data_IF_872981900389
#
_entry.id   IF_872981900389
#
_cell.length_a   1.000
_cell.length_b   1.000
_cell.length_c   1.000
_cell.angle_alpha   90.00
_cell.angle_beta   90.00
_cell.angle_gamma   90.00
#
_symmetry.space_group_name_H-M   'P 1'
#
loop_
_entity.id
_entity.type
_entity.pdbx_description
1 polymer ?
#
# COMPACT_ATOMS: atom_id res chain seq x y z
N UNK A 1 -18.88 57.27 -19.73
CA UNK A 1 -18.79 56.09 -20.03
C UNK A 1 -18.02 55.52 -19.75
N UNK A 2 -18.08 54.41 -18.65
CA UNK A 2 -17.47 53.67 -17.65
C UNK A 2 -17.53 52.29 -18.52
N UNK A 3 -15.77 52.04 -18.84
CA UNK A 3 -14.94 50.55 -18.38
C UNK A 3 -15.97 49.79 -17.83
N UNK A 4 -15.46 48.41 -18.39
CA UNK A 4 -15.38 46.67 -18.47
C UNK A 4 -13.99 46.03 -19.25
N UNK A 5 -12.96 46.04 -18.45
CA UNK A 5 -12.06 44.98 -18.68
C UNK A 5 -12.21 43.64 -18.65
N UNK A 6 -12.13 42.52 -19.31
CA UNK A 6 -12.23 41.34 -18.48
C UNK A 6 -11.54 40.74 -17.81
N UNK A 7 -11.68 40.34 -16.07
CA UNK A 7 -10.57 39.76 -15.11
C UNK A 7 -11.15 38.12 -15.17
N UNK A 8 -10.40 37.60 -15.17
CA UNK A 8 -9.71 36.37 -14.98
C UNK A 8 -10.05 36.21 -13.34
N UNK A 9 -11.49 35.17 -13.13
CA UNK A 9 -11.08 34.89 -11.34
C UNK A 9 -11.87 33.80 -11.55
N UNK A 10 -11.96 32.86 -10.44
CA UNK A 10 -12.19 31.65 -10.02
C UNK A 10 -11.75 30.29 -10.42
N UNK A 11 -10.46 30.03 -10.48
CA UNK A 11 -10.37 28.35 -10.12
C UNK A 11 -9.24 28.51 -8.98
N UNK A 12 -9.37 28.95 -8.13
CA UNK A 12 -8.32 28.66 -6.58
C UNK A 12 -9.37 28.76 -5.25
N UNK A 13 -9.73 28.08 -5.23
CA UNK A 13 -10.61 27.84 -3.64
C UNK A 13 -10.55 26.39 -3.35
N UNK A 14 -10.41 25.49 -4.05
CA UNK A 14 -10.05 24.01 -3.49
C UNK A 14 -8.92 23.94 -2.85
N UNK A 15 -7.87 24.61 -2.92
CA UNK A 15 -6.48 24.19 -2.46
C UNK A 15 -6.41 24.81 -0.98
N UNK A 16 -6.50 25.09 -0.39
CA UNK A 16 -6.67 25.89 0.91
C UNK A 16 -6.72 25.31 2.32
N UNK A 17 -7.66 24.03 2.38
CA UNK A 17 -8.26 23.69 3.51
C UNK A 17 -7.39 22.15 3.91
N UNK A 18 -6.06 21.84 3.22
CA UNK A 18 -5.13 20.65 3.58
C UNK A 18 -3.83 21.49 3.95
N UNK A 19 -3.37 22.69 4.72
CA UNK A 19 -2.57 23.14 5.08
C UNK A 19 -2.42 23.34 6.47
N UNK A 20 -2.92 22.91 7.28
CA UNK A 20 -2.95 23.19 8.58
C UNK A 20 -2.48 22.15 9.92
N UNK A 21 -2.03 20.83 9.06
CA UNK A 21 -1.32 20.13 9.81
C UNK A 21 -0.03 20.24 9.62
N UNK A 22 1.17 21.36 8.79
CA UNK A 22 2.27 20.98 8.93
C UNK A 22 3.22 21.82 9.22
N UNK A 23 3.26 22.09 10.59
CA UNK A 23 4.16 22.96 12.00
C UNK A 23 4.21 22.51 13.01
N UNK A 24 4.59 21.28 13.64
CA UNK A 24 5.04 20.69 14.34
C UNK A 24 6.17 20.36 14.46
N UNK A 25 7.24 20.11 14.86
CA UNK A 25 8.63 19.25 14.17
C UNK A 25 9.40 19.67 13.60
N UNK A 26 9.97 20.42 13.38
CA UNK A 26 11.57 20.62 12.86
C UNK A 26 12.62 21.27 14.10
N UNK A 27 13.05 21.40 14.80
CA UNK A 27 14.00 21.86 15.63
C UNK A 27 14.69 20.76 16.36
N UNK A 28 15.89 20.16 15.92
CA UNK A 28 17.01 20.00 16.77
C UNK A 28 17.83 18.84 15.69
N UNK A 29 18.40 19.22 14.73
CA UNK A 29 19.99 18.36 14.40
C UNK A 29 20.95 19.09 14.52
N UNK A 30 21.78 18.44 15.68
CA UNK A 30 22.92 17.80 15.85
C UNK A 30 24.03 19.40 14.71
N UNK A 31 25.92 19.88 15.12
CA UNK A 31 26.60 18.60 15.54
C UNK A 31 27.53 18.76 16.26
N UNK A 32 28.45 17.68 16.73
CA UNK A 32 29.86 17.47 16.69
C UNK A 32 30.95 17.07 18.05
N UNK A 33 31.35 15.69 17.89
CA UNK A 33 32.98 15.71 18.39
C UNK A 33 33.09 16.22 19.89
N UNK A 34 33.60 14.34 20.66
CA UNK A 34 34.82 14.66 21.06
C UNK A 34 35.29 13.22 22.08
N UNK A 35 35.69 12.13 21.41
CA UNK A 35 36.04 11.60 22.62
C UNK A 35 37.79 11.04 22.28
N UNK A 36 38.62 11.56 23.22
CA UNK A 36 40.08 11.34 23.66
C UNK A 36 40.43 10.26 23.79
N UNK A 37 41.87 9.93 22.97
CA UNK A 37 42.96 9.22 23.31
C UNK A 37 42.91 8.78 24.71
N UNK A 38 42.94 7.80 25.20
CA UNK A 38 43.81 7.66 27.16
C UNK A 38 44.80 6.27 27.04
N UNK A 39 45.99 6.07 26.33
CA UNK A 39 46.94 5.10 26.78
C UNK A 39 47.37 5.18 28.14
N UNK A 40 47.01 4.17 29.10
CA UNK A 40 47.97 3.91 29.71
C UNK A 40 47.96 2.41 30.27
N UNK A 41 49.57 2.72 30.36
CA UNK A 41 50.69 1.19 30.57
C UNK A 41 50.40 0.64 32.08
N UNK A 42 50.01 -0.33 31.97
CA UNK A 42 50.75 -1.27 33.19
C UNK A 42 51.45 -2.93 33.00
N UNK A 43 52.49 -2.59 33.32
CA UNK A 43 53.27 -3.96 33.21
C UNK A 43 53.26 -4.17 34.52
N UNK A 44 53.17 -5.56 35.24
CA UNK A 44 54.06 -6.82 35.51
C UNK A 44 53.64 -7.80 35.55
N UNK A 45 54.56 -8.78 35.56
CA UNK A 45 54.60 -10.59 35.65
C UNK A 45 54.03 -10.97 36.89
N UNK A 46 53.82 -12.53 37.03
CA UNK A 46 54.54 -13.29 37.29
C UNK A 46 54.18 -14.61 36.83
N UNK A 47 54.40 -15.61 36.91
CA UNK A 47 54.89 -17.12 36.13
C UNK A 47 53.52 -17.94 37.01
N UNK A 48 52.78 -18.86 36.18
CA UNK A 48 52.87 -20.27 36.24
C UNK A 48 51.90 -20.96 36.51
N UNK A 49 51.46 -22.61 35.91
CA UNK A 49 52.10 -23.20 35.01
C UNK A 49 50.76 -23.85 33.84
N UNK A 50 50.94 -24.60 32.93
CA UNK A 50 50.14 -24.86 32.23
C UNK A 50 48.84 -25.89 32.13
N UNK A 51 48.13 -25.00 31.68
CA UNK A 51 46.94 -26.35 31.83
C UNK A 51 46.62 -27.07 30.15
N UNK A 52 46.00 -28.16 30.06
CA UNK A 52 45.92 -28.68 28.67
C UNK A 52 45.04 -28.10 28.21
N UNK A 53 45.01 -28.36 26.67
CA UNK A 53 43.42 -27.50 25.66
C UNK A 53 42.41 -27.66 26.26
N UNK A 54 41.73 -27.02 27.28
CA UNK A 54 40.17 -27.00 27.05
C UNK A 54 39.39 -27.08 25.70
N UNK A 55 38.99 -28.49 26.21
CA UNK A 55 37.93 -28.95 25.17
C UNK A 55 37.10 -27.46 24.79
N UNK A 56 36.65 -27.04 23.80
CA UNK A 56 35.93 -26.38 23.39
C UNK A 56 34.73 -26.96 23.58
N UNK A 57 34.14 -26.09 24.57
CA UNK A 57 32.56 -26.96 24.89
C UNK A 57 31.62 -26.18 23.71
N UNK A 58 31.12 -27.02 22.59
CA UNK A 58 30.75 -27.14 21.11
C UNK A 58 29.54 -26.30 21.51
N UNK A 59 29.05 -25.30 20.49
CA UNK A 59 27.38 -24.66 21.19
C UNK A 59 26.70 -25.78 20.43
N UNK A 60 25.37 -25.34 21.06
CA UNK A 60 24.59 -26.31 20.77
C UNK A 60 24.02 -26.34 18.82
N UNK A 61 24.23 -25.60 18.07
CA UNK A 61 24.52 -25.18 17.10
C UNK A 61 25.20 -25.99 16.22
N UNK A 62 27.07 -25.71 16.41
CA UNK A 62 27.73 -27.14 15.90
C UNK A 62 27.34 -28.15 15.98
N UNK A 63 26.54 -28.44 16.96
CA UNK A 63 26.49 -29.91 17.08
C UNK A 63 25.33 -30.23 16.34
N UNK A 64 24.72 -29.68 15.84
CA UNK A 64 23.35 -29.59 14.96
C UNK A 64 23.85 -29.32 13.53
N UNK A 65 24.72 -28.62 13.17
CA UNK A 65 25.16 -28.68 11.73
C UNK A 65 25.97 -29.99 11.85
N UNK A 66 26.88 -30.11 12.66
CA UNK A 66 27.41 -32.10 12.48
C UNK A 66 26.38 -33.10 12.37
N UNK A 67 25.32 -32.85 13.14
CA UNK A 67 24.67 -33.88 12.80
C UNK A 67 24.03 -34.24 11.59
N UNK A 68 23.32 -32.96 10.62
CA UNK A 68 22.92 -32.60 9.59
C UNK A 68 24.06 -33.42 8.52
N UNK A 69 25.76 -32.29 8.35
CA UNK A 69 26.44 -32.86 7.74
C UNK A 69 26.97 -34.49 7.56
N UNK A 70 26.35 -35.21 8.97
CA UNK A 70 26.09 -36.72 8.97
C UNK A 70 25.09 -37.43 8.13
N UNK A 71 24.15 -36.29 8.44
CA UNK A 71 22.91 -37.00 7.71
C UNK A 71 22.65 -36.94 5.94
N UNK A 72 23.48 -35.91 5.66
CA UNK A 72 23.80 -36.48 3.69
C UNK A 72 24.94 -37.17 3.93
N UNK A 73 24.39 -38.38 2.95
CA UNK A 73 25.58 -39.17 2.42
C UNK A 73 26.15 -38.29 1.26
N UNK A 74 27.60 -38.92 1.10
CA UNK A 74 27.74 -38.82 0.03
C UNK A 74 27.02 -38.65 -1.88
N UNK A 75 27.08 -37.52 -2.01
CA UNK A 75 26.38 -37.64 -3.30
C UNK A 75 24.55 -37.10 -3.39
N UNK A 76 24.66 -36.01 -2.25
CA UNK A 76 22.78 -35.79 -1.48
C UNK A 76 22.52 -34.93 -3.10
N UNK A 77 21.62 -34.95 -2.97
CA UNK A 77 20.60 -34.50 -4.07
C UNK A 77 19.99 -32.81 -4.13
N UNK A 78 19.50 -32.11 -4.55
CA UNK A 78 19.23 -31.01 -4.51
C UNK A 78 17.68 -30.88 -3.40
N UNK A 79 16.75 -32.03 -3.92
CA UNK A 79 15.68 -32.25 -2.98
C UNK A 79 16.16 -32.77 -1.40
N UNK A 80 17.25 -33.30 -1.22
CA UNK A 80 17.57 -33.47 0.27
C UNK A 80 17.93 -32.71 0.94
N UNK A 81 18.58 -31.38 0.15
CA UNK A 81 19.12 -30.55 0.43
C UNK A 81 18.00 -29.36 0.67
N UNK A 82 17.00 -29.40 0.40
CA UNK A 82 15.96 -28.51 0.33
C UNK A 82 14.98 -29.15 1.50
N UNK A 83 14.68 -30.22 1.71
CA UNK A 83 14.38 -31.08 2.92
C UNK A 83 14.72 -30.88 4.17
N UNK A 84 16.76 -31.22 4.35
CA UNK A 84 17.58 -30.38 5.25
C UNK A 84 17.18 -29.26 5.58
N UNK A 85 16.88 -28.17 4.90
CA UNK A 85 16.38 -26.78 4.84
C UNK A 85 15.23 -26.57 5.86
N UNK A 86 14.10 -27.05 4.86
CA UNK A 86 13.33 -27.34 5.93
C UNK A 86 12.80 -27.76 7.18
N UNK A 87 13.69 -28.77 7.72
CA UNK A 87 14.25 -29.19 8.55
C UNK A 87 14.80 -28.13 9.84
N UNK A 88 15.07 -27.30 9.45
CA UNK A 88 15.67 -25.99 10.25
C UNK A 88 14.39 -25.31 10.78
N UNK A 89 14.87 -24.70 12.48
CA UNK A 89 14.44 -24.33 12.80
C UNK A 89 14.91 -22.63 12.67
N UNK A 90 16.14 -22.71 13.15
CA UNK A 90 17.08 -21.56 12.95
C UNK A 90 17.79 -21.01 11.41
N UNK A 91 17.36 -20.10 11.42
CA UNK A 91 17.15 -19.06 9.52
C UNK A 91 19.20 -19.14 9.52
N UNK A 92 20.06 -18.99 10.49
CA UNK A 92 21.25 -18.57 10.45
C UNK A 92 22.10 -20.23 10.31
N UNK A 93 21.51 -21.24 10.97
CA UNK A 93 22.06 -22.87 10.61
C UNK A 93 21.41 -22.81 9.52
N UNK A 94 20.24 -22.59 8.40
CA UNK A 94 20.00 -23.03 7.47
C UNK A 94 20.96 -22.10 6.32
N UNK A 95 20.92 -20.66 6.64
CA UNK A 95 22.08 -20.19 5.57
C UNK A 95 23.58 -20.92 5.56
N UNK A 96 23.75 -21.32 6.64
CA UNK A 96 25.27 -22.23 6.75
C UNK A 96 25.12 -23.32 6.19
N UNK A 97 24.68 -23.96 5.90
CA UNK A 97 24.39 -25.36 5.91
C UNK A 97 23.92 -24.96 3.89
N UNK A 98 23.12 -24.10 3.17
CA UNK A 98 22.93 -23.45 1.80
C UNK A 98 24.50 -23.34 1.61
N UNK A 99 25.46 -22.61 2.24
CA UNK A 99 26.18 -22.11 1.69
C UNK A 99 27.73 -23.36 2.20
N UNK A 100 27.77 -23.97 2.71
CA UNK A 100 28.50 -25.47 2.87
C UNK A 100 28.34 -26.49 1.44
N UNK A 101 26.69 -26.84 1.04
CA UNK A 101 26.42 -27.56 -0.19
C UNK A 101 26.87 -27.05 -0.95
N UNK A 102 26.90 -25.55 -1.60
CA UNK A 102 27.53 -24.66 -2.67
C UNK A 102 29.16 -25.14 -2.28
N UNK A 103 29.62 -25.43 -1.38
CA UNK A 103 31.20 -25.90 -1.63
C UNK A 103 31.84 -26.73 -2.04
N UNK A 104 31.17 -27.96 -2.45
CA UNK A 104 30.87 -28.92 -3.20
C UNK A 104 30.49 -29.00 -4.95
N UNK A 105 32.02 -29.60 -5.70
CA UNK A 105 32.35 -29.53 -6.67
C UNK A 105 30.84 -29.93 -7.61
N UNK A 106 30.63 -30.99 -7.39
CA UNK A 106 29.34 -31.20 -8.17
C UNK A 106 28.17 -31.09 -8.03
N UNK A 107 27.93 -29.87 -7.04
CA UNK A 107 26.72 -29.63 -6.48
C UNK A 107 26.16 -28.02 -7.04
N UNK A 108 24.88 -27.79 -7.51
CA UNK A 108 24.47 -26.87 -7.96
C UNK A 108 23.11 -26.69 -6.82
N UNK A 109 22.72 -25.55 -6.54
CA UNK A 109 21.48 -25.04 -5.72
C UNK A 109 20.48 -24.90 -7.15
N UNK A 110 19.49 -25.35 -6.81
CA UNK A 110 18.61 -25.00 -7.66
C UNK A 110 17.01 -24.04 -7.08
N UNK A 111 16.49 -23.28 -7.98
CA UNK A 111 15.00 -22.74 -7.79
C UNK A 111 14.49 -22.87 -6.14
N UNK A 112 14.42 -24.56 -6.21
CA UNK A 112 13.65 -24.93 -5.07
C UNK A 112 14.41 -24.82 -3.73
N UNK A 113 15.77 -25.07 -3.40
CA UNK A 113 16.64 -24.65 -3.05
C UNK A 113 16.45 -23.11 -1.93
N UNK A 114 17.10 -22.27 -3.52
CA UNK A 114 16.46 -20.75 -3.16
C UNK A 114 15.15 -20.52 -2.76
N UNK A 115 14.49 -20.72 -3.15
CA UNK A 115 12.78 -20.09 -2.53
C UNK A 115 12.38 -20.95 -1.16
N UNK A 116 13.18 -22.14 -0.63
CA UNK A 116 13.08 -22.46 0.90
C UNK A 116 14.29 -21.30 1.54
N UNK A 117 15.30 -20.90 1.18
CA UNK A 117 16.39 -20.35 2.15
C UNK A 117 15.83 -19.37 2.06
N UNK A 118 15.30 -18.37 1.14
CA UNK A 118 14.77 -17.00 1.05
C UNK A 118 13.11 -17.04 1.76
N UNK A 119 12.49 -18.42 2.13
CA UNK A 119 11.30 -18.03 2.87
C UNK A 119 12.00 -18.08 3.68
N UNK A 120 13.22 -19.04 4.62
CA UNK A 120 13.04 -19.08 6.07
C UNK A 120 13.80 -17.61 6.75
N UNK A 121 14.68 -17.17 5.61
CA UNK A 121 15.19 -15.86 5.86
C UNK A 121 14.52 -14.66 6.31
N UNK A 122 13.67 -14.33 5.63
CA UNK A 122 12.46 -14.04 5.45
C UNK A 122 11.32 -13.69 6.81
N UNK A 123 11.09 -15.11 7.04
CA UNK A 123 10.33 -15.45 8.38
C UNK A 123 11.55 -15.38 9.66
N UNK A 124 12.88 -15.60 9.31
CA UNK A 124 13.75 -15.20 10.34
C UNK A 124 14.13 -13.50 10.78
N UNK A 125 13.76 -12.94 9.94
CA UNK A 125 13.39 -11.73 9.77
C UNK A 125 15.39 -10.98 9.33
N UNK A 126 16.19 -12.14 9.07
CA UNK A 126 17.30 -11.82 8.23
C UNK A 126 17.27 -11.04 6.89
N UNK A 127 16.97 -10.12 6.59
CA UNK A 127 16.55 -9.73 5.60
C UNK A 127 17.54 -8.95 4.47
N UNK A 128 18.99 -9.08 5.69
CA UNK A 128 20.09 -8.78 4.27
C UNK A 128 20.63 -9.84 3.69
N UNK A 129 20.79 -10.96 4.36
CA UNK A 129 20.82 -11.79 3.56
C UNK A 129 19.84 -12.64 2.73
N UNK A 130 18.72 -12.03 2.71
CA UNK A 130 17.76 -12.55 1.47
C UNK A 130 17.45 -11.76 0.61
N UNK A 131 18.29 -10.30 0.67
CA UNK A 131 18.60 -9.62 -0.23
C UNK A 131 19.66 -10.13 -1.18
N UNK A 132 20.78 -10.53 -0.32
CA UNK A 132 21.95 -11.16 -1.03
C UNK A 132 22.08 -11.84 -2.03
N UNK A 133 20.65 -13.14 -1.22
CA UNK A 133 20.12 -14.53 -2.12
C UNK A 133 19.25 -13.86 -3.52
N UNK A 134 18.95 -12.47 -3.89
CA UNK A 134 17.76 -12.24 -4.55
C UNK A 134 18.75 -11.43 -5.43
N UNK A 135 19.83 -11.27 -5.17
CA UNK A 135 20.86 -10.51 -6.01
C UNK A 135 21.67 -11.73 -6.91
N UNK A 136 21.70 -12.87 -6.16
CA UNK A 136 22.81 -13.97 -6.70
C UNK A 136 21.41 -14.59 -7.33
N UNK A 137 20.58 -14.60 -7.59
CA UNK A 137 19.21 -15.17 -8.23
C UNK A 137 18.91 -14.03 -9.70
N UNK A 138 19.15 -13.10 -9.49
CA UNK A 138 18.99 -12.34 -10.78
C UNK A 138 20.57 -12.39 -11.22
N UNK A 139 21.47 -12.45 -10.78
CA UNK A 139 22.56 -12.84 -11.41
C UNK A 139 22.65 -14.16 -11.92
N UNK A 140 21.21 -15.06 -11.69
CA UNK A 140 21.55 -16.13 -12.77
C UNK A 140 22.13 -17.49 -12.17
N UNK A 141 22.41 -17.87 -10.78
CA UNK A 141 22.82 -18.85 -9.93
C UNK A 141 21.78 -19.74 -10.03
N UNK A 142 20.79 -20.18 -10.44
CA UNK A 142 20.01 -20.86 -10.56
C UNK A 142 18.96 -20.84 -11.85
N UNK A 143 18.21 -21.90 -12.26
CA UNK A 143 17.34 -22.13 -12.88
C UNK A 143 16.23 -21.35 -12.14
N UNK A 144 15.26 -21.10 -13.06
CA UNK A 144 14.12 -20.14 -12.56
C UNK A 144 13.02 -20.69 -12.59
N UNK A 145 11.89 -20.13 -11.42
CA UNK A 145 10.53 -20.68 -11.48
C UNK A 145 9.76 -19.70 -11.07
N UNK A 146 8.48 -19.48 -11.51
CA UNK A 146 6.90 -18.90 -11.29
C UNK A 146 7.33 -18.91 -9.55
N UNK A 147 7.26 -19.62 -8.86
CA UNK A 147 7.08 -19.78 -6.88
C UNK A 147 7.94 -18.77 -6.42
N UNK A 148 9.51 -18.71 -6.84
CA UNK A 148 10.78 -18.40 -6.96
C UNK A 148 10.72 -16.66 -7.10
N UNK A 149 10.56 -16.56 -8.25
CA UNK A 149 10.22 -14.75 -8.46
C UNK A 149 8.91 -13.92 -7.83
N UNK A 150 7.82 -14.91 -7.78
CA UNK A 150 6.88 -14.17 -6.94
C UNK A 150 6.98 -14.05 -5.57
N UNK A 151 8.11 -15.21 -4.86
CA UNK A 151 8.39 -14.95 -3.41
C UNK A 151 9.38 -13.77 -3.46
N UNK A 152 10.59 -13.66 -4.47
CA UNK A 152 11.49 -12.58 -4.35
C UNK A 152 10.70 -10.73 -4.67
N UNK A 153 9.30 -10.80 -5.57
CA UNK A 153 9.07 -9.96 -5.68
C UNK A 153 7.79 -9.18 -4.33
N UNK A 154 7.43 -10.25 -3.72
CA UNK A 154 6.88 -9.97 -2.79
C UNK A 154 7.64 -9.83 -1.38
N UNK A 155 8.73 -9.92 -1.31
CA UNK A 155 9.67 -9.73 -0.07
C UNK A 155 10.45 -8.34 -0.24
N UNK A 156 10.55 -8.24 -1.57
CA UNK A 156 11.14 -6.62 -2.12
C UNK A 156 9.90 -5.45 -2.11
N UNK A 157 8.78 -5.93 -2.40
CA UNK A 157 6.98 -5.20 -2.47
C UNK A 157 7.31 -4.28 -0.99
N UNK A 158 7.25 -5.64 0.05
CA UNK A 158 7.32 -5.63 1.73
C UNK A 158 8.11 -4.35 2.04
N UNK A 159 9.25 -4.04 1.41
CA UNK A 159 10.25 -2.74 1.77
C UNK A 159 10.05 -1.67 1.36
N UNK A 160 10.77 0.08 1.83
CA UNK A 160 10.72 0.89 1.41
C UNK A 160 11.68 0.76 0.16
N UNK A 161 12.93 0.01 0.81
CA UNK A 161 14.16 0.39 -0.13
C UNK A 161 14.24 -0.21 -1.07
N UNK A 162 13.92 -1.61 -1.23
CA UNK A 162 14.15 -2.72 -2.02
C UNK A 162 12.58 -3.04 -3.10
N UNK A 163 11.78 -2.04 -3.24
CA UNK A 163 10.58 -1.58 -4.01
C UNK A 163 11.20 -1.51 -5.67
N UNK A 164 12.20 -0.16 -6.35
CA UNK A 164 12.54 -1.17 -7.49
C UNK A 164 13.00 -2.10 -7.79
N UNK A 165 13.48 -2.82 -6.97
CA UNK A 165 14.53 -4.16 -6.90
C UNK A 165 13.59 -4.74 -7.46
N UNK A 166 12.18 -4.76 -6.73
CA UNK A 166 10.41 -5.53 -7.27
C UNK A 166 10.79 -5.81 -8.73
N UNK A 167 10.83 -4.60 -9.52
CA UNK A 167 10.93 -3.99 -11.21
C UNK A 167 11.96 -4.88 -11.71
N UNK A 168 13.17 -4.81 -11.14
CA UNK A 168 14.38 -5.53 -11.59
C UNK A 168 14.22 -6.74 -11.67
N UNK A 169 13.53 -7.78 -10.62
CA UNK A 169 13.31 -9.25 -10.64
C UNK A 169 11.93 -9.34 -11.66
N UNK A 170 10.95 -8.57 -11.84
CA UNK A 170 9.91 -8.83 -12.81
C UNK A 170 10.19 -8.31 -14.22
N UNK A 171 11.16 -7.72 -14.22
CA UNK A 171 11.88 -7.32 -15.80
C UNK A 171 12.66 -8.19 -15.86
N UNK A 172 13.19 -9.65 -15.45
CA UNK A 172 14.28 -10.46 -15.67
C UNK A 172 13.11 -11.43 -16.16
N UNK A 173 11.98 -11.78 -15.06
CA UNK A 173 10.85 -12.32 -15.32
C UNK A 173 10.64 -12.46 -17.13
N UNK A 174 10.38 -11.13 -17.19
CA UNK A 174 9.78 -10.89 -18.43
C UNK A 174 10.16 -11.07 -19.41
N UNK A 175 11.75 -11.70 -19.25
CA UNK A 175 12.80 -11.99 -20.28
C UNK A 175 12.80 -13.13 -20.38
N UNK A 176 12.72 -13.74 -19.48
CA UNK A 176 12.77 -15.46 -19.46
C UNK A 176 12.13 -16.35 -20.42
N UNK A 177 12.01 -16.72 -20.99
CA UNK A 177 11.24 -17.56 -21.81
C UNK A 177 10.18 -19.02 -21.19
N UNK A 178 10.95 -19.58 -19.98
CA UNK A 178 10.54 -20.76 -19.47
C UNK A 178 9.45 -19.83 -17.96
N UNK A 179 9.69 -19.03 -17.87
CA UNK A 179 8.88 -18.09 -16.73
C UNK A 179 7.90 -16.99 -16.91
N UNK A 180 7.10 -16.71 -17.08
CA UNK A 180 6.39 -15.94 -17.58
C UNK A 180 5.82 -15.39 -16.37
N UNK A 181 5.28 -13.97 -15.72
CA UNK A 181 4.48 -13.12 -14.95
C UNK A 181 3.14 -14.04 -15.04
N UNK A 182 2.81 -14.29 -14.07
CA UNK A 182 1.51 -14.62 -13.95
C UNK A 182 0.30 -13.76 -12.96
N UNK A 183 -1.15 -14.13 -12.58
CA UNK A 183 -1.94 -13.04 -12.34
C UNK A 183 -1.52 -12.72 -10.64
N UNK A 184 -0.47 -13.61 -10.13
CA UNK A 184 -0.27 -13.19 -8.00
C UNK A 184 0.91 -12.45 -8.94
N UNK A 185 1.77 -12.47 -9.96
CA UNK A 185 2.47 -11.48 -10.07
C UNK A 185 2.40 -9.71 -10.41
N UNK A 186 1.51 -9.99 -11.05
CA UNK A 186 0.57 -8.30 -11.29
C UNK A 186 -0.04 -8.00 -9.86
N UNK A 187 -0.56 -8.80 -9.57
CA UNK A 187 -1.47 -8.51 -8.20
C UNK A 187 -0.35 -7.78 -6.99
N UNK A 188 0.58 -8.48 -7.05
CA UNK A 188 1.65 -8.37 -5.90
C UNK A 188 2.11 -6.86 -6.14
N UNK A 189 2.59 -6.62 -7.79
CA UNK A 189 2.86 -5.57 -8.06
C UNK A 189 1.86 -4.47 -7.38
N UNK A 190 1.01 -4.51 -8.57
CA UNK A 190 -0.27 -3.35 -8.03
C UNK A 190 -0.44 -3.25 -6.87
N UNK A 191 -0.51 -3.80 -5.87
CA UNK A 191 -0.78 -3.98 -4.64
C UNK A 191 0.38 -2.97 -3.55
N UNK A 192 1.75 -3.40 -4.46
CA UNK A 192 3.23 -2.25 -3.64
C UNK A 192 3.26 -1.35 -4.27
N UNK A 193 2.68 -1.00 -5.22
CA UNK A 193 1.91 0.64 -6.11
C UNK A 193 1.19 1.61 -5.27
N UNK A 194 0.06 0.86 -5.30
CA UNK A 194 -0.91 1.29 -4.33
C UNK A 194 -0.58 1.61 -3.14
N UNK A 195 0.00 0.65 -2.14
CA UNK A 195 0.23 1.13 -0.24
C UNK A 195 0.90 2.92 -1.05
N UNK A 196 1.47 2.56 -1.70
CA UNK A 196 2.40 4.26 -2.04
C UNK A 196 1.69 5.63 -2.34
N UNK A 197 0.50 4.86 -3.01
CA UNK A 197 -0.59 6.44 -2.91
C UNK A 197 -0.98 7.04 -2.08
N UNK A 198 -0.08 7.82 -1.11
CA UNK A 198 0.13 8.52 0.22
C UNK A 198 -0.52 10.11 -0.33
N UNK A 199 0.53 10.69 -1.51
CA UNK A 199 0.75 12.14 -1.93
C UNK A 199 -0.06 11.89 -3.54
N UNK A 200 -0.94 13.46 -4.09
CA UNK A 200 -1.22 13.05 -5.54
C UNK A 200 -0.07 13.01 -6.27
N UNK A 201 1.24 14.12 -5.68
CA UNK A 201 2.47 14.19 -6.92
C UNK A 201 3.01 12.35 -7.12
N UNK A 202 2.85 11.98 -6.11
CA UNK A 202 3.17 10.82 -5.61
C UNK A 202 2.50 9.77 -6.18
N UNK A 203 1.25 9.79 -6.63
CA UNK A 203 0.20 8.97 -7.30
C UNK A 203 0.75 9.19 -9.14
N UNK A 204 1.21 10.53 -9.48
CA UNK A 204 0.98 10.55 -10.87
C UNK A 204 2.42 9.46 -11.58
N UNK A 205 3.68 9.61 -10.77
CA UNK A 205 4.35 9.49 -10.64
C UNK A 205 4.51 7.35 -10.92
N UNK A 206 3.67 6.76 -10.05
CA UNK A 206 3.78 5.29 -10.05
C UNK A 206 2.40 4.86 -11.26
N UNK A 207 1.75 5.93 -11.71
CA UNK A 207 0.83 5.79 -12.81
C UNK A 207 1.28 5.78 -13.96
N UNK A 208 2.40 6.19 -14.07
CA UNK A 208 2.90 5.66 -15.47
C UNK A 208 3.35 4.21 -15.25
N UNK A 209 3.70 3.49 -13.94
CA UNK A 209 4.01 2.06 -14.10
C UNK A 209 2.76 1.50 -14.34
N UNK A 210 1.65 1.68 -13.41
CA UNK A 210 0.46 0.91 -13.85
C UNK A 210 0.48 0.81 -14.89
N UNK A 211 0.15 2.02 -16.08
CA UNK A 211 0.13 1.88 -17.04
C UNK A 211 0.76 1.07 -17.91
N UNK A 212 1.99 1.21 -17.84
CA UNK A 212 2.91 -0.32 -18.37
C UNK A 212 2.90 -1.31 -17.83
N UNK A 213 2.60 -1.64 -16.83
CA UNK A 213 2.32 -2.97 -16.90
C UNK A 213 0.85 -3.97 -16.31
N UNK A 214 -0.32 -2.54 -16.99
CA UNK A 214 -1.71 -3.19 -17.58
C UNK A 214 -1.43 -3.12 -18.46
N UNK A 215 -0.80 -2.47 -19.71
CA UNK A 215 0.09 -3.00 -20.67
C UNK A 215 0.46 -4.16 -21.23
N UNK A 216 1.72 -4.32 -20.21
CA UNK A 216 2.37 -5.37 -20.10
C UNK A 216 1.45 -6.46 -19.90
N UNK A 217 0.42 -6.95 -18.98
CA UNK A 217 -0.08 -7.64 -18.31
C UNK A 217 -0.93 -8.15 -19.45
N UNK A 218 -1.59 -7.56 -20.55
CA UNK A 218 -2.70 -7.71 -21.53
C UNK A 218 -2.03 -8.52 -22.92
N UNK A 219 -0.70 -8.00 -22.75
CA UNK A 219 0.16 -8.39 -24.30
C UNK A 219 1.09 -10.18 -23.62
N UNK A 220 0.68 -10.26 -22.30
CA UNK A 220 1.42 -11.55 -22.02
C UNK A 220 0.27 -12.33 -21.89
N UNK A 221 -1.04 -11.96 -22.07
CA UNK A 221 -2.14 -12.46 -22.15
C UNK A 221 -2.63 -13.50 -21.00
N UNK A 222 -2.34 -12.43 -19.73
CA UNK A 222 -2.72 -12.89 -18.16
C UNK A 222 -4.15 -11.82 -18.13
N UNK A 223 -5.26 -13.24 -17.98
CA UNK A 223 -6.22 -12.78 -17.80
C UNK A 223 -6.67 -11.73 -16.24
N UNK A 224 -6.88 -10.79 -16.20
CA UNK A 224 -6.80 -10.01 -14.79
C UNK A 224 -8.23 -10.43 -14.19
N UNK A 225 -8.35 -10.59 -12.94
CA UNK A 225 -9.44 -10.71 -12.55
C UNK A 225 -10.24 -9.69 -11.61
N UNK A 226 -11.15 -9.69 -11.14
CA UNK A 226 -12.17 -8.05 -10.21
C UNK A 226 -11.15 -7.60 -9.57
N UNK A 227 -10.08 -8.06 -8.72
CA UNK A 227 -9.79 -7.62 -7.46
C UNK A 227 -8.17 -6.46 -8.12
N UNK A 228 -7.70 -6.81 -9.69
CA UNK A 228 -6.55 -6.16 -10.18
C UNK A 228 -7.21 -5.01 -10.76
N UNK A 229 -8.62 -5.67 -11.44
CA UNK A 229 -9.27 -3.98 -12.33
C UNK A 229 -9.58 -3.40 -11.23
N UNK A 230 -10.20 -3.30 -10.34
CA UNK A 230 -10.23 -2.62 -9.04
C UNK A 230 -9.17 -2.12 -8.90
N UNK A 231 -7.90 -2.42 -8.48
CA UNK A 231 -6.86 -1.49 -8.09
C UNK A 231 -6.37 -0.99 -9.51
N UNK A 232 -6.87 -0.90 -10.71
CA UNK A 232 -6.05 -0.03 -11.81
C UNK A 232 -7.37 0.84 -12.10
N UNK A 233 -8.66 0.63 -11.38
CA UNK A 233 -9.35 1.80 -11.28
C UNK A 233 -9.40 2.69 -10.45
N UNK A 234 -8.88 2.01 -9.01
CA UNK A 234 -8.35 2.64 -7.64
C UNK A 234 -7.44 3.60 -8.40
N UNK A 235 -6.06 3.58 -9.13
CA UNK A 235 -4.73 4.11 -9.35
C UNK A 235 -5.59 5.14 -9.83
N UNK A 236 -6.01 4.73 -11.19
CA UNK A 236 -6.78 6.29 -12.16
C UNK A 236 -7.58 7.15 -11.64
N UNK A 237 -8.30 6.68 -10.65
CA UNK A 237 -9.57 7.31 -10.03
C UNK A 237 -8.37 8.40 -9.01
N UNK A 238 -7.60 8.07 -8.23
CA UNK A 238 -6.78 8.69 -7.22
C UNK A 238 -5.94 9.54 -8.00
N UNK A 239 -5.91 9.63 -9.81
CA UNK A 239 -4.70 10.79 -10.06
C UNK A 239 -6.48 11.49 -10.94
N UNK A 240 -7.34 11.37 -10.42
CA UNK A 240 -8.28 12.23 -11.39
C UNK A 240 -8.24 11.40 -13.12
N UNK A 241 -7.59 10.41 -13.87
CA UNK A 241 -7.80 9.92 -14.88
C UNK A 241 -9.00 8.80 -14.94
N UNK A 242 -10.07 9.71 -14.60
CA UNK A 242 -11.64 9.23 -14.68
C UNK A 242 -11.91 8.72 -15.66
N UNK A 243 -11.66 9.48 -16.99
CA UNK A 243 -12.24 8.65 -18.42
C UNK A 243 -11.68 7.04 -18.46
N UNK A 244 -10.24 7.20 -18.30
CA UNK A 244 -9.60 5.57 -17.71
C UNK A 244 -10.06 4.99 -17.07
N UNK A 245 -10.01 5.52 -16.01
CA UNK A 245 -11.11 4.46 -15.00
C UNK A 245 -12.66 3.68 -15.50
N UNK A 246 -13.38 4.70 -16.03
CA UNK A 246 -14.44 4.45 -16.86
C UNK A 246 -13.96 3.50 -18.12
N UNK A 247 -13.33 3.44 -18.80
CA UNK A 247 -13.03 2.69 -19.97
C UNK A 247 -12.36 1.12 -19.31
N UNK A 248 -11.70 1.33 -17.79
CA UNK A 248 -11.34 0.39 -17.66
C UNK A 248 -12.61 -0.76 -16.89
N UNK A 249 -13.96 -0.02 -16.29
CA UNK A 249 -14.60 -0.55 -15.88
C UNK A 249 -15.99 -1.17 -17.03
N UNK A 250 -15.80 -0.99 -17.98
CA UNK A 250 -16.17 -0.95 -19.33
C UNK A 250 -15.56 -2.61 -20.34
N UNK A 251 -14.62 -2.28 -19.60
CA UNK A 251 -13.67 -3.58 -20.15
C UNK A 251 -13.72 -5.02 -19.05
N UNK A 252 -14.58 -4.46 -17.99
CA UNK A 252 -14.91 -5.99 -17.01
C UNK A 252 -15.59 -7.13 -17.30
N UNK A 253 -16.65 -6.56 -18.23
CA UNK A 253 -17.56 -7.31 -18.75
C UNK A 253 -16.71 -8.11 -19.64
N UNK A 254 -15.82 -7.74 -20.55
CA UNK A 254 -15.04 -8.48 -21.38
C UNK A 254 -14.37 -9.64 -20.72
N UNK A 255 -13.51 -9.42 -19.52
CA UNK A 255 -12.71 -10.54 -18.67
C UNK A 255 -13.89 -11.36 -17.51
N UNK A 256 -15.30 -11.19 -18.02
CA UNK A 256 -16.30 -12.03 -17.13
C UNK A 256 -16.33 -11.52 -15.45
N UNK A 257 -15.68 -10.38 -15.64
CA UNK A 257 -15.52 -9.80 -14.16
C UNK A 257 -16.72 -8.86 -13.47
N UNK A 258 -17.76 -9.19 -12.70
CA UNK A 258 -18.59 -8.48 -12.44
C UNK A 258 -18.07 -6.73 -11.42
N UNK A 259 -18.67 -5.69 -11.37
CA UNK A 259 -18.49 -4.34 -10.74
C UNK A 259 -18.52 -4.45 -9.32
N UNK A 260 -18.34 -4.50 -8.58
CA UNK A 260 -18.54 -4.90 -6.95
C UNK A 260 -18.45 -3.22 -6.34
N UNK A 261 -19.16 -2.79 -4.96
CA UNK A 261 -18.91 -1.81 -4.06
C UNK A 261 -17.76 -0.94 -4.01
N UNK A 262 -16.67 -1.70 -4.54
CA UNK A 262 -15.38 -0.87 -4.01
C UNK A 262 -15.70 -0.71 -5.83
N UNK A 263 -15.68 -1.31 -6.72
CA UNK A 263 -15.34 -0.78 -8.56
C UNK A 263 -16.04 0.54 -8.50
N UNK A 264 -17.52 1.01 -8.01
CA UNK A 264 -18.66 1.86 -8.20
C UNK A 264 -18.59 3.12 -7.32
N UNK A 265 -17.59 2.75 -6.18
CA UNK A 265 -17.15 3.71 -5.10
C UNK A 265 -16.07 4.45 -5.15
N UNK A 266 -15.06 3.60 -6.71
CA UNK A 266 -13.83 4.49 -6.77
C UNK A 266 -14.19 4.76 -7.58
N UNK A 267 -14.68 4.94 -8.41
CA UNK A 267 -15.16 5.88 -10.11
C UNK A 267 -15.93 6.73 -9.75
N UNK A 268 -17.49 6.76 -8.75
CA UNK A 268 -17.81 7.75 -8.26
C UNK A 268 -16.92 8.61 -7.35
N UNK A 269 -15.94 8.80 -6.72
CA UNK A 269 -15.36 9.38 -5.54
C UNK A 269 -14.65 10.17 -6.77
N UNK A 270 -13.40 9.25 -7.36
CA UNK A 270 -12.92 10.08 -8.37
C UNK A 270 -13.60 11.03 -9.35
N UNK A 271 -14.66 10.96 -10.41
CA UNK A 271 -15.87 11.94 -10.39
C UNK A 271 -15.98 13.18 -10.11
N UNK A 272 -16.54 12.67 -8.59
CA UNK A 272 -16.82 13.91 -7.56
C UNK A 272 -15.47 15.04 -7.28
N UNK A 273 -14.41 14.19 -6.98
CA UNK A 273 -12.99 14.72 -7.03
C UNK A 273 -12.22 15.78 -7.84
N UNK A 274 -12.99 15.45 -9.40
CA UNK A 274 -12.43 15.85 -10.58
C UNK A 274 -13.63 17.36 -11.06
N UNK A 275 -14.66 17.35 -10.28
CA UNK A 275 -15.69 18.11 -10.53
C UNK A 275 -16.84 17.81 -11.51
N UNK A 276 -16.77 16.21 -11.90
CA UNK A 276 -17.70 15.59 -12.90
C UNK A 276 -19.00 14.93 -11.83
N UNK A 277 -19.46 16.26 -11.02
CA UNK A 277 -20.44 15.49 -10.38
C UNK A 277 -21.89 15.07 -10.34
N UNK A 278 -22.39 15.18 -11.39
CA UNK A 278 -23.59 14.77 -12.40
C UNK A 278 -22.99 13.23 -12.37
N UNK A 279 -22.39 13.06 -13.38
CA UNK A 279 -21.64 11.26 -13.52
C UNK A 279 -21.14 10.66 -12.29
N UNK A 280 -20.85 11.37 -11.29
CA UNK A 280 -20.21 10.33 -9.82
C UNK A 280 -21.45 10.33 -8.97
N UNK A 281 -22.63 10.82 -9.27
CA UNK A 281 -23.97 10.75 -8.62
C UNK A 281 -24.78 10.01 -9.84
N UNK A 282 -24.37 9.64 -10.70
CA UNK A 282 -25.38 8.62 -11.61
C UNK A 282 -24.39 7.12 -10.89
N UNK A 283 -23.30 7.33 -11.26
CA UNK A 283 -22.69 5.64 -10.24
C UNK A 283 -23.19 5.60 -9.14
N UNK A 284 -23.50 6.48 -8.45
CA UNK A 284 -23.64 6.41 -6.70
C UNK A 284 -25.38 5.46 -7.05
N UNK A 285 -26.04 6.40 -7.84
CA UNK A 285 -27.58 6.01 -8.07
C UNK A 285 -27.45 4.38 -8.28
N UNK A 286 -26.77 3.94 -10.10
CA UNK A 286 -27.01 2.62 -10.59
C UNK A 286 -25.39 1.94 -9.08
N UNK A 287 -25.10 2.47 -8.29
CA UNK A 287 -24.38 1.40 -7.00
C UNK A 287 -25.59 0.74 -6.18
N UNK A 288 -26.89 2.24 -5.61
CA UNK A 288 -27.64 1.61 -5.14
C UNK A 288 -28.63 0.86 -5.75
N UNK A 289 -28.94 1.05 -7.10
CA UNK A 289 -29.86 0.15 -7.31
C UNK A 289 -29.19 -1.55 -8.25
N UNK A 290 -28.09 -1.54 -7.33
CA UNK A 290 -27.78 -2.69 -7.61
C UNK A 290 -27.78 -3.21 -6.28
N UNK A 291 -28.11 -2.87 -5.32
CA UNK A 291 -28.26 -2.92 -3.82
C UNK A 291 -26.73 -2.93 -3.12
N UNK A 292 -25.88 -2.40 -3.68
CA UNK A 292 -24.42 -2.10 -3.40
C UNK A 292 -23.88 -1.24 -2.60
N UNK A 293 -23.49 -1.39 -1.04
CA UNK A 293 -23.81 -0.41 -0.08
C UNK A 293 -22.10 0.35 -0.62
N UNK A 294 -22.09 1.92 -0.51
CA UNK A 294 -21.10 2.33 -0.87
C UNK A 294 -20.00 2.69 0.46
N UNK A 295 -18.73 2.99 0.53
CA UNK A 295 -18.05 3.11 1.60
C UNK A 295 -18.01 4.38 2.54
N UNK A 296 -17.92 4.44 3.82
CA UNK A 296 -17.91 5.46 4.19
C UNK A 296 -17.23 7.13 3.44
N UNK A 297 -16.30 6.30 3.32
CA UNK A 297 -15.25 7.53 2.33
C UNK A 297 -15.98 8.10 1.02
N UNK A 298 -16.74 7.64 0.42
CA UNK A 298 -17.88 7.29 -1.24
C UNK A 298 -18.64 8.47 -0.85
N UNK A 299 -19.71 7.85 0.29
CA UNK A 299 -20.33 9.08 0.94
C UNK A 299 -20.14 10.66 1.05
N UNK A 300 -19.31 10.36 2.02
CA UNK A 300 -18.58 11.94 2.75
C UNK A 300 -18.45 12.89 1.15
N UNK A 301 -17.51 12.07 0.58
CA UNK A 301 -17.04 12.61 -1.10
C UNK A 301 -18.22 13.35 -1.85
N UNK A 302 -19.32 12.35 -2.06
CA UNK A 302 -20.15 12.61 -2.42
C UNK A 302 -21.31 13.49 -2.06
N UNK A 303 -21.13 13.82 -1.00
CA UNK A 303 -22.19 14.74 0.17
C UNK A 303 -21.24 16.12 -0.40
N UNK A 304 -20.38 15.86 0.12
CA UNK A 304 -19.68 17.46 0.32
C UNK A 304 -18.95 18.10 -1.23
N UNK A 305 -19.69 17.17 -2.49
CA UNK A 305 -19.62 17.54 -3.84
C UNK A 305 -20.48 18.15 -4.33
N UNK A 306 -21.57 17.35 -3.92
CA UNK A 306 -22.84 18.03 -4.12
C UNK A 306 -23.24 19.40 -3.46
N UNK A 307 -23.09 19.51 -2.36
CA UNK A 307 -23.08 20.51 -1.43
C UNK A 307 -22.23 22.00 -1.89
N UNK A 308 -20.93 21.25 -2.65
CA UNK A 308 -20.20 22.74 -2.66
C UNK A 308 -20.69 23.02 -4.61
N UNK A 309 -21.28 21.98 -5.11
CA UNK A 309 -21.68 22.22 -6.69
C UNK A 309 -23.22 22.96 -6.39
N UNK A 310 -23.61 23.08 -5.26
CA UNK A 310 -24.83 24.12 -4.38
C UNK A 310 -26.00 22.77 -4.88
N UNK A 311 -26.25 21.51 -4.78
CA UNK A 311 -26.94 20.76 -4.83
C UNK A 311 -27.62 20.15 -3.99
N UNK A 312 -27.40 21.08 -2.93
CA UNK A 312 -28.03 20.82 -1.58
C UNK A 312 -29.13 19.54 -1.24
N UNK A 313 -30.17 19.65 -2.15
CA UNK A 313 -31.26 18.55 -2.01
C UNK A 313 -30.44 17.27 -2.16
N UNK A 314 -29.90 16.75 -3.40
CA UNK A 314 -29.31 15.69 -3.85
C UNK A 314 -28.35 15.51 -2.09
N UNK A 315 -27.36 16.49 -1.69
CA UNK A 315 -26.56 16.11 -1.19
C UNK A 315 -27.14 15.87 0.74
N UNK A 316 -28.18 16.27 0.82
CA UNK A 316 -29.31 16.33 1.93
C UNK A 316 -29.26 14.31 1.75
N UNK A 317 -29.73 14.65 0.71
CA UNK A 317 -30.71 12.51 0.40
C UNK A 317 -29.45 11.51 0.58
N UNK A 318 -28.15 12.19 -0.08
CA UNK A 318 -27.31 11.17 0.30
C UNK A 318 -26.97 11.07 1.53
N UNK A 319 -26.78 12.35 2.38
CA UNK A 319 -26.17 12.27 3.79
C UNK A 319 -27.59 11.28 4.85
N UNK A 320 -28.57 11.47 4.33
CA UNK A 320 -29.60 10.67 5.17
C UNK A 320 -29.57 9.19 4.49
N UNK A 321 -29.07 8.75 3.53
CA UNK A 321 -28.86 7.44 2.75
C UNK A 321 -27.65 6.95 4.06
N UNK A 322 -26.93 7.94 4.01
CA UNK A 322 -25.36 7.21 4.94
C UNK A 322 -25.79 7.12 6.07
N UNK A 323 -26.75 8.03 7.41
CA UNK A 323 -27.56 7.46 8.16
C UNK A 323 -28.43 6.29 8.58
N UNK A 324 -29.31 6.26 7.47
CA UNK A 324 -29.91 5.28 7.60
C UNK A 324 -28.82 3.78 7.48
N UNK A 325 -28.08 4.16 6.51
CA UNK A 325 -27.05 2.03 6.74
C UNK A 325 -25.95 2.35 7.60
N UNK A 326 -26.26 2.95 9.18
CA UNK A 326 -25.46 3.41 10.28
C UNK A 326 -24.20 3.97 9.98
N UNK A 327 -23.85 4.49 9.20
CA UNK A 327 -22.74 5.51 9.10
C UNK A 327 -22.87 6.96 9.23
N UNK A 328 -21.94 7.74 10.01
CA UNK A 328 -22.15 8.61 10.89
C UNK A 328 -21.19 9.11 9.66
N UNK A 329 -21.86 10.62 8.93
CA UNK A 329 -20.91 11.89 8.47
C UNK A 329 -19.90 12.08 9.80
N UNK A 330 -19.21 12.72 9.14
CA UNK A 330 -17.38 13.39 10.46
C UNK A 330 -18.05 14.88 10.46
N UNK A 331 -17.48 15.44 11.53
CA UNK A 331 -17.89 16.83 11.58
C UNK A 331 -17.43 17.76 10.50
N UNK A 332 -16.53 18.00 9.32
CA UNK A 332 -16.61 18.17 8.17
C UNK A 332 -18.03 18.40 7.52
N UNK A 333 -17.96 16.79 7.35
CA UNK A 333 -19.46 16.65 5.97
C UNK A 333 -20.65 17.40 6.85
N UNK A 334 -20.70 17.43 8.06
CA UNK A 334 -22.27 17.85 8.55
C UNK A 334 -21.90 19.18 8.33
N UNK A 335 -20.68 20.27 8.53
CA UNK A 335 -20.52 21.39 8.43
C UNK A 335 -20.91 22.20 6.81
N UNK A 336 -19.96 21.09 6.13
CA UNK A 336 -20.19 21.56 4.80
C UNK A 336 -21.51 21.57 4.27
N UNK A 337 -22.48 20.62 4.55
CA UNK A 337 -23.48 20.54 4.30
C UNK A 337 -24.53 22.11 4.77
N UNK A 338 -24.56 21.95 5.95
CA UNK A 338 -25.32 23.29 7.23
C UNK A 338 -24.86 24.54 6.85
N UNK A 339 -23.30 25.25 6.57
CA UNK A 339 -22.77 26.28 5.84
C UNK A 339 -23.07 26.50 4.18
N UNK A 340 -23.60 25.00 3.75
CA UNK A 340 -23.87 25.24 2.21
C UNK A 340 -25.72 25.73 1.94
N UNK A 341 -26.78 25.43 2.87
CA UNK A 341 -27.70 26.46 3.30
C UNK A 341 -27.36 27.61 3.69
N UNK A 342 -26.77 27.56 5.04
CA UNK A 342 -26.91 29.43 5.31
C UNK A 342 -26.52 30.35 4.18
N UNK A 343 -25.78 29.90 3.49
CA UNK A 343 -25.00 30.74 2.12
C UNK A 343 -26.35 30.84 1.03
N UNK A 344 -26.94 29.75 1.07
CA UNK A 344 -28.06 30.16 -0.01
C UNK A 344 -29.10 30.98 0.88
N UNK A 345 -28.72 31.39 1.93
CA UNK A 345 -30.15 31.98 3.19
C UNK A 345 -31.22 31.35 3.51
N UNK A 346 -30.79 29.66 3.37
CA UNK A 346 -32.25 28.93 3.87
C UNK A 346 -31.36 28.35 5.74
N UNK A 347 -30.96 29.51 6.08
CA UNK A 347 -30.72 29.13 7.80
C UNK A 347 -31.69 28.47 8.46
N UNK A 348 -33.11 28.54 8.20
CA UNK A 348 -33.96 28.08 9.56
C UNK A 348 -33.74 26.39 9.42
N UNK A 349 -34.15 26.10 7.65
CA UNK A 349 -33.48 24.49 6.94
C UNK A 349 -32.15 24.15 7.63
N UNK A 350 -31.23 24.82 7.67
CA UNK A 350 -30.04 24.09 8.47
C UNK A 350 -30.03 23.93 9.37
N UNK A 351 -31.20 25.01 10.86
CA UNK A 351 -31.23 24.16 12.35
C UNK A 351 -32.38 23.06 11.81
N UNK A 352 -32.89 22.84 11.20
CA UNK A 352 -33.84 21.74 11.34
C UNK A 352 -33.26 20.73 10.80
N UNK A 353 -32.48 21.19 9.74
CA UNK A 353 -31.29 20.02 9.37
C UNK A 353 -30.38 19.27 10.71
N UNK A 354 -30.06 20.25 11.16
CA UNK A 354 -28.72 19.42 12.53
C UNK A 354 -29.68 18.82 13.59
N UNK A 355 -31.09 18.81 13.88
CA UNK A 355 -31.50 18.77 15.05
C UNK A 355 -32.16 16.84 14.49
N UNK A 356 -32.61 17.02 12.87
CA UNK A 356 -33.10 15.83 12.44
C UNK A 356 -31.69 15.36 12.07
N UNK A 357 -30.39 15.15 12.08
CA UNK A 357 -29.48 14.65 12.20
C UNK A 357 -29.10 14.03 13.54
N UNK A 358 -29.14 14.62 14.34
CA UNK A 358 -28.88 14.77 15.65
C UNK A 358 -29.98 13.28 16.06
N UNK A 359 -31.48 13.56 15.68
CA UNK A 359 -32.26 12.16 15.90
C UNK A 359 -32.19 10.71 15.79
N UNK A 360 -31.51 10.85 14.10
CA UNK A 360 -30.77 9.67 13.31
C UNK A 360 -29.61 9.21 13.60
N UNK A 361 -28.57 10.48 13.85
CA UNK A 361 -27.01 10.07 14.35
C UNK A 361 -26.65 9.79 15.73
N UNK A 362 -27.22 8.76 16.24
CA UNK A 362 -27.04 7.65 17.20
C UNK A 362 -25.70 8.27 18.12
N UNK A 363 -24.46 8.01 16.76
CA UNK A 363 -23.05 8.84 17.51
C UNK A 363 -22.65 9.70 17.21
N UNK A 364 -23.10 10.90 16.88
CA UNK A 364 -23.21 12.10 17.44
C UNK A 364 -23.48 12.73 18.59
N UNK A 365 -22.14 12.79 19.20
CA UNK A 365 -22.16 13.34 20.79
C UNK A 365 -22.54 14.77 21.17
N UNK A 366 -22.71 15.01 22.25
CA UNK A 366 -23.28 16.51 22.40
C UNK A 366 -22.39 17.36 22.38
N UNK A 367 -20.95 17.12 22.42
CA UNK A 367 -20.29 18.48 21.60
C UNK A 367 -19.79 18.61 20.48
N UNK A 368 -19.85 17.88 19.69
CA UNK A 368 -20.22 17.78 18.35
C UNK A 368 -21.28 18.41 17.98
N UNK A 369 -22.24 17.90 18.37
CA UNK A 369 -23.93 18.83 18.04
C UNK A 369 -23.57 20.13 18.54
N UNK A 370 -23.66 20.87 19.84
CA UNK A 370 -23.13 22.46 20.34
C UNK A 370 -22.25 22.67 19.46
N UNK A 371 -20.91 22.30 19.13
CA UNK A 371 -20.05 23.11 18.26
C UNK A 371 -20.18 23.18 16.47
N UNK A 372 -21.50 22.35 15.52
CA UNK A 372 -22.11 22.76 14.83
C UNK A 372 -23.01 23.60 15.12
N UNK A 373 -24.05 23.41 15.97
CA UNK A 373 -24.40 24.79 16.67
C UNK A 373 -24.27 26.27 16.73
N UNK A 374 -22.98 26.10 17.17
CA UNK A 374 -22.39 27.28 17.58
C UNK A 374 -22.05 27.72 16.08
N UNK A 375 -21.21 27.02 15.49
CA UNK A 375 -20.54 27.08 14.14
C UNK A 375 -22.04 28.22 13.01
N UNK A 376 -22.84 27.24 12.97
CA UNK A 376 -24.29 27.67 12.45
C UNK A 376 -24.68 28.97 13.08
N UNK A 377 -24.32 29.47 14.37
CA UNK A 377 -25.15 30.81 14.46
C UNK A 377 -24.05 31.69 14.06
N UNK A 378 -22.51 31.43 14.09
CA UNK A 378 -22.15 32.14 13.82
C UNK A 378 -22.13 32.97 12.22
N UNK A 379 -22.17 31.48 11.50
CA UNK A 379 -22.49 31.42 9.76
C UNK A 379 -23.58 32.29 9.60
N UNK A 380 -24.84 32.66 10.53
CA UNK A 380 -25.84 32.92 10.05
C UNK A 380 -25.83 34.48 10.14
N UNK A 381 -25.06 34.98 11.05
CA UNK A 381 -24.96 36.42 11.81
C UNK A 381 -24.06 37.23 10.89
N UNK A 382 -23.22 37.13 10.15
CA UNK A 382 -22.51 37.86 9.04
C UNK A 382 -23.44 37.64 7.59
#
# INVERSE_FOLDING_TARGET
MAIIPKSFFCVRSASVYFSSLFNLFKSLQSPHSFIPTLLHTRSCSTSSPSQPPTQRTRTPMEKQFETWVQNLKPGFTPSDVDRALKAQSDPDLALDIFRWTAQHRNYKHTHLTYLTIIKQLIAGRRYRQAETLVEEVIAGACDVSVPLYNSMIRFCCGRKLLFNRAFDVYKKMLRSEDCRPNLETYTLLFNSLLRRFNKLNVCYVYLHAVRSMTKQMKASGVIPDTFVLNMIIKAYSKCLEVDEAIRVFREMGLYGCEPNAYTYGYIARGLCEKGRVNQGLGFYREMRSKCLVPSTSTYVIIVCSLAMDRRLEDSIEVMFDMLDRSRSPDHLTYKTVLEGLCREGRADEAFELLDECKKRDASMNEKVYKNLLNELYFVCRE
#
